data_IF_692479374417
#
_entry.id   IF_692479374417
#
_cell.length_a   1.000
_cell.length_b   1.000
_cell.length_c   1.000
_cell.angle_alpha   90.00
_cell.angle_beta   90.00
_cell.angle_gamma   90.00
#
_symmetry.space_group_name_H-M   'P 1'
#
loop_
_entity.id
_entity.type
_entity.pdbx_description
1 polymer ?
#
# COMPACT_ATOMS: atom_id res chain seq x y z
N UNK A 1 8.35 -2.53 -4.41
CA UNK A 1 8.04 -1.42 -3.10
C UNK A 1 7.04 -1.37 -2.23
N UNK A 2 7.65 -1.20 -1.04
CA UNK A 2 6.55 -1.12 -0.21
C UNK A 2 5.49 -0.18 0.12
N UNK A 3 5.30 0.62 -0.59
CA UNK A 3 4.26 1.48 -1.02
C UNK A 3 3.08 1.37 -0.08
N UNK A 4 2.83 2.04 1.46
CA UNK A 4 1.79 2.69 1.99
C UNK A 4 1.81 3.96 2.26
N UNK A 5 0.49 4.84 1.29
CA UNK A 5 0.15 6.04 2.13
C UNK A 5 0.24 6.61 3.32
N UNK A 6 1.01 7.84 3.84
CA UNK A 6 0.98 7.65 5.00
C UNK A 6 1.38 7.08 5.96
N UNK A 7 2.17 5.56 5.61
CA UNK A 7 2.23 4.93 6.48
C UNK A 7 1.25 3.54 6.97
N UNK A 8 0.04 3.84 6.13
CA UNK A 8 -1.25 2.91 6.59
C UNK A 8 -2.00 2.47 5.53
N UNK A 9 -1.64 3.41 4.11
CA UNK A 9 -2.52 2.80 2.76
C UNK A 9 -2.43 2.11 2.14
N UNK A 10 -2.64 1.42 1.56
CA UNK A 10 -1.86 -0.01 0.82
C UNK A 10 -2.18 0.73 -1.01
N UNK A 11 -3.04 2.12 -0.86
CA UNK A 11 -2.95 2.44 -2.41
C UNK A 11 -4.12 1.90 -3.52
N UNK A 12 -5.20 0.70 -3.14
CA UNK A 12 -5.75 0.10 -3.85
C UNK A 12 -6.67 0.60 -4.85
N UNK A 13 -7.25 2.16 -4.47
CA UNK A 13 -8.16 2.43 -4.80
C UNK A 13 -7.32 3.65 -6.43
N UNK A 14 -6.15 3.97 -5.59
CA UNK A 14 -5.52 4.66 -6.68
C UNK A 14 -4.34 3.94 -7.48
N UNK A 15 -4.76 3.24 -7.09
CA UNK A 15 -3.71 2.06 -8.11
C UNK A 15 -4.84 1.82 -9.63
N UNK A 16 -5.70 1.30 -9.26
CA UNK A 16 -6.52 0.81 -10.25
C UNK A 16 -7.05 2.19 -11.17
N UNK A 17 -6.96 3.79 -10.87
CA UNK A 17 -7.08 4.48 -11.81
C UNK A 17 -6.60 4.73 -12.63
N UNK A 18 -4.81 4.61 -13.32
CA UNK A 18 -4.69 4.68 -14.22
C UNK A 18 -4.49 3.53 -15.07
N UNK A 19 -4.93 2.20 -14.39
CA UNK A 19 -5.39 1.16 -15.44
C UNK A 19 -6.49 1.44 -15.95
N UNK A 20 -7.40 1.88 -15.17
CA UNK A 20 -8.71 2.20 -15.74
C UNK A 20 -8.87 3.05 -17.05
N UNK A 21 -8.22 4.08 -16.73
CA UNK A 21 -8.43 5.01 -17.96
C UNK A 21 -7.06 4.55 -19.21
N UNK A 22 -6.26 3.96 -18.95
CA UNK A 22 -5.68 3.44 -19.68
C UNK A 22 -6.20 2.45 -21.29
N UNK A 23 -7.24 1.66 -20.44
CA UNK A 23 -8.06 0.88 -20.95
C UNK A 23 -9.42 1.53 -21.73
N UNK A 24 -9.78 2.56 -20.66
CA UNK A 24 -10.98 3.38 -21.57
C UNK A 24 -10.58 4.31 -22.66
N UNK A 25 -9.26 4.63 -22.65
CA UNK A 25 -8.55 5.16 -23.69
C UNK A 25 -8.08 4.08 -25.00
N UNK A 26 -8.10 3.27 -24.86
CA UNK A 26 -7.98 2.07 -25.62
C UNK A 26 -9.00 1.86 -26.50
N UNK A 27 -10.14 1.89 -25.80
CA UNK A 27 -11.41 1.41 -25.86
C UNK A 27 -11.68 2.68 -27.17
N UNK A 28 -11.95 3.76 -26.41
CA UNK A 28 -12.16 5.15 -27.00
C UNK A 28 -11.32 5.13 -28.40
N UNK A 29 -10.20 4.78 -28.65
CA UNK A 29 -9.78 4.75 -29.70
C UNK A 29 -10.17 3.86 -30.97
N UNK A 30 -10.09 2.69 -30.58
CA UNK A 30 -10.89 1.90 -30.94
C UNK A 30 -12.47 2.27 -31.92
N UNK A 31 -13.03 2.88 -30.84
CA UNK A 31 -14.53 3.47 -31.37
C UNK A 31 -14.73 4.55 -32.31
N UNK A 32 -13.43 4.99 -31.84
CA UNK A 32 -13.30 6.21 -32.76
C UNK A 32 -14.21 7.47 -32.34
N UNK A 33 -13.70 7.43 -30.43
CA UNK A 33 -14.71 8.70 -30.06
C UNK A 33 -13.81 9.58 -29.51
N UNK A 34 -14.34 10.60 -29.72
CA UNK A 34 -13.75 11.82 -29.59
C UNK A 34 -13.20 12.29 -28.03
N UNK A 35 -14.23 11.69 -26.65
CA UNK A 35 -14.59 11.86 -25.75
C UNK A 35 -14.44 10.61 -24.64
N UNK A 36 -14.04 10.99 -23.36
CA UNK A 36 -14.12 9.86 -22.62
C UNK A 36 -15.17 10.20 -21.36
N UNK A 37 -15.36 9.75 -20.68
CA UNK A 37 -16.45 10.36 -19.23
C UNK A 37 -15.91 9.59 -17.81
N UNK A 38 -16.16 9.74 -16.71
CA UNK A 38 -15.96 9.59 -15.46
C UNK A 38 -16.95 9.76 -14.43
N UNK A 39 -17.60 9.16 -13.65
CA UNK A 39 -18.25 10.12 -12.19
C UNK A 39 -17.50 10.30 -11.34
N UNK A 40 -16.46 11.33 -11.25
CA UNK A 40 -15.98 11.13 -10.24
C UNK A 40 -16.36 12.45 -9.66
N UNK A 41 -16.90 12.66 -8.19
CA UNK A 41 -16.72 14.37 -7.32
C UNK A 41 -15.90 15.09 -7.44
N UNK A 42 -15.75 16.27 -6.84
CA UNK A 42 -14.79 17.30 -6.73
C UNK A 42 -14.67 17.25 -5.71
N UNK A 43 -15.04 16.42 -4.70
CA UNK A 43 -13.82 16.29 -3.46
C UNK A 43 -12.98 15.28 -3.33
N UNK A 44 -13.43 14.42 -4.37
CA UNK A 44 -12.58 13.20 -4.69
C UNK A 44 -11.12 13.36 -4.99
N UNK A 45 -10.28 12.30 -4.78
CA UNK A 45 -8.90 12.27 -5.12
C UNK A 45 -8.97 11.83 -6.65
N UNK A 46 -9.91 10.63 -6.83
CA UNK A 46 -9.99 10.12 -8.01
C UNK A 46 -10.40 10.93 -9.51
N UNK A 47 -10.90 12.16 -9.58
CA UNK A 47 -11.05 13.20 -9.96
C UNK A 47 -10.10 13.42 -11.01
N UNK A 48 -8.88 13.82 -9.84
CA UNK A 48 -7.16 13.57 -10.39
C UNK A 48 -6.90 12.53 -11.08
N UNK A 49 -7.09 11.85 -10.21
CA UNK A 49 -6.03 10.62 -11.06
C UNK A 49 -6.69 9.89 -12.50
N UNK A 50 -8.08 10.30 -12.49
CA UNK A 50 -8.62 10.27 -13.96
C UNK A 50 -8.13 11.33 -14.92
N UNK A 51 -8.33 12.26 -14.52
CA UNK A 51 -8.21 13.65 -15.51
C UNK A 51 -6.49 13.71 -16.41
N UNK A 52 -5.78 13.89 -14.85
CA UNK A 52 -4.34 13.65 -15.29
C UNK A 52 -3.84 12.53 -15.98
N UNK A 53 -3.87 10.95 -15.69
CA UNK A 53 -3.93 10.10 -16.56
C UNK A 53 -4.48 10.21 -18.11
N UNK A 54 -5.84 10.62 -18.10
CA UNK A 54 -6.48 11.30 -19.27
C UNK A 54 -5.31 11.61 -20.19
N UNK A 55 -5.34 13.54 -19.69
CA UNK A 55 -4.83 14.27 -20.23
C UNK A 55 -3.15 13.81 -20.47
N UNK A 56 -2.63 12.57 -19.82
CA UNK A 56 -0.94 12.48 -20.30
C UNK A 56 -1.23 11.12 -21.63
N UNK A 57 -2.30 10.43 -21.30
CA UNK A 57 -2.28 8.90 -22.42
C UNK A 57 -3.35 9.61 -23.69
N UNK A 58 -3.98 10.14 -23.53
CA UNK A 58 -4.80 11.21 -25.06
C UNK A 58 -5.18 12.51 -25.14
N UNK A 59 -3.88 13.28 -24.68
CA UNK A 59 -4.05 15.12 -24.57
C UNK A 59 -5.57 15.71 -25.66
N UNK A 60 -5.93 15.11 -26.61
CA UNK A 60 -6.92 15.24 -27.65
C UNK A 60 -8.32 14.66 -27.67
N UNK A 61 -8.36 13.58 -26.14
CA UNK A 61 -9.97 13.41 -25.84
C UNK A 61 -10.50 14.57 -25.19
N UNK A 62 -11.00 14.35 -25.23
CA UNK A 62 -12.10 15.70 -24.03
C UNK A 62 -12.65 14.59 -22.93
N UNK A 63 -12.18 15.42 -21.72
CA UNK A 63 -12.39 14.33 -20.55
C UNK A 63 -14.01 14.80 -20.23
N UNK A 64 -14.97 14.51 -19.99
CA UNK A 64 -16.37 15.21 -19.50
C UNK A 64 -16.46 14.27 -18.04
N UNK A 65 -16.83 15.04 -17.04
CA UNK A 65 -17.24 14.70 -15.88
C UNK A 65 -18.53 15.22 -15.14
N UNK A 66 -19.39 14.45 -15.19
CA UNK A 66 -20.74 14.70 -15.17
C UNK A 66 -21.69 15.05 -13.60
N UNK A 67 -20.58 14.73 -12.76
CA UNK A 67 -20.67 14.85 -11.95
C UNK A 67 -20.44 15.93 -11.07
N UNK A 68 -19.18 16.47 -11.46
CA UNK A 68 -18.70 17.50 -11.08
C UNK A 68 -19.46 18.81 -11.85
N UNK A 69 -20.02 18.85 -12.58
CA UNK A 69 -20.84 20.01 -13.83
C UNK A 69 -22.63 20.09 -13.50
N UNK A 70 -23.23 19.05 -12.76
CA UNK A 70 -24.50 18.91 -13.53
C UNK A 70 -25.04 19.18 -11.75
N UNK A 71 -24.11 19.87 -10.47
CA UNK A 71 -24.64 20.43 -9.24
C UNK A 71 -25.53 19.21 -8.59
N UNK A 72 -26.06 18.23 -9.26
CA UNK A 72 -27.29 17.37 -8.62
C UNK A 72 -26.51 16.64 -7.16
N UNK A 73 -27.17 16.41 -5.97
CA UNK A 73 -26.99 15.76 -5.14
C UNK A 73 -28.01 14.03 -5.22
N UNK A 74 -27.53 13.55 -4.57
CA UNK A 74 -28.05 11.78 -4.57
C UNK A 74 -29.54 12.27 -4.59
N UNK A 75 -30.03 12.54 -3.99
CA UNK A 75 -31.78 12.84 -4.07
C UNK A 75 -32.48 13.41 -5.22
N UNK A 76 -31.75 14.20 -6.08
CA UNK A 76 -31.51 15.06 -7.31
C UNK A 76 -31.47 13.91 -8.42
N UNK A 77 -30.35 13.53 -8.51
CA UNK A 77 -30.00 12.58 -9.40
C UNK A 77 -30.66 11.04 -9.20
N UNK A 78 -31.84 10.85 -8.45
CA UNK A 78 -32.75 9.28 -8.24
C UNK A 78 -33.60 10.23 -8.48
N UNK A 79 -34.39 11.56 -8.29
CA UNK A 79 -35.39 12.00 -9.12
C UNK A 79 -35.09 12.17 -10.61
N UNK A 80 -34.03 12.68 -11.00
CA UNK A 80 -33.61 12.66 -12.25
C UNK A 80 -33.76 11.30 -13.43
N UNK A 81 -33.38 10.58 -12.57
CA UNK A 81 -33.37 9.09 -13.31
C UNK A 81 -35.25 8.53 -12.87
N UNK A 82 -35.86 8.58 -12.14
CA UNK A 82 -37.15 8.58 -11.86
C UNK A 82 -38.05 9.46 -13.16
N UNK A 83 -37.71 10.53 -13.50
CA UNK A 83 -38.40 11.00 -14.66
C UNK A 83 -38.09 10.37 -15.57
N UNK A 84 -37.06 9.78 -16.06
CA UNK A 84 -36.07 9.09 -17.01
C UNK A 84 -36.68 7.78 -17.33
N UNK A 85 -37.59 7.33 -16.10
CA UNK A 85 -37.73 5.40 -16.27
C UNK A 85 -36.18 5.09 -16.38
N UNK A 86 -35.32 5.06 -15.47
CA UNK A 86 -34.03 5.05 -15.43
C UNK A 86 -34.29 3.80 -14.03
N UNK A 87 -33.97 2.53 -14.20
CA UNK A 87 -33.98 1.92 -12.83
C UNK A 87 -32.61 2.34 -12.35
N UNK A 88 -33.44 2.65 -10.77
CA UNK A 88 -32.15 3.05 -9.72
C UNK A 88 -32.60 1.90 -8.88
N UNK A 89 -31.93 0.86 -8.18
CA UNK A 89 -31.99 -0.13 -7.42
C UNK A 89 -31.90 0.64 -5.78
N UNK A 90 -33.22 0.17 -5.13
CA UNK A 90 -33.60 1.19 -4.45
C UNK A 90 -32.71 0.95 -2.77
N UNK A 91 -31.67 -0.32 -3.23
CA UNK A 91 -30.22 -0.27 -2.27
C UNK A 91 -29.50 0.79 -1.96
N UNK A 92 -30.31 2.24 -1.26
CA UNK A 92 -28.74 2.85 -0.65
C UNK A 92 -28.90 2.02 0.58
N UNK A 93 -27.64 1.86 0.01
CA UNK A 93 -26.18 1.32 0.50
C UNK A 93 -25.75 1.86 1.83
N UNK A 94 -26.06 2.06 2.90
CA UNK A 94 -25.38 2.23 4.46
C UNK A 94 -24.10 2.88 4.19
N UNK A 95 -23.23 2.27 3.18
CA UNK A 95 -21.74 2.65 3.26
C UNK A 95 -21.54 3.15 1.48
N UNK A 96 -20.55 4.29 1.06
CA UNK A 96 -19.70 3.62 -0.29
C UNK A 96 -18.77 3.02 -0.41
N UNK A 97 -18.89 2.35 -0.86
CA UNK A 97 -17.56 1.09 -1.08
C UNK A 97 -17.19 0.68 -2.44
N UNK A 98 -16.04 0.87 -2.50
CA UNK A 98 -14.75 1.05 -3.94
C UNK A 98 -14.18 -0.47 -3.62
N UNK A 99 -14.49 -1.45 -4.37
CA UNK A 99 -13.66 -2.80 -3.95
C UNK A 99 -12.63 -2.84 -5.66
N UNK A 100 -11.87 -3.53 -5.58
CA UNK A 100 -11.06 -4.01 -6.71
C UNK A 100 -10.51 -5.96 -6.03
N UNK A 101 -9.13 -5.97 -6.92
CA UNK A 101 -8.34 -7.04 -5.94
C UNK A 101 -7.61 -6.53 -4.98
N UNK A 102 -7.71 -5.52 -4.87
CA UNK A 102 -6.09 -5.19 -3.82
C UNK A 102 -6.50 -4.98 -2.84
N UNK A 103 -7.87 -4.61 -2.63
CA UNK A 103 -8.29 -3.73 -1.40
C UNK A 103 -9.77 -3.44 -1.59
N UNK A 104 -10.41 -2.93 -0.66
CA UNK A 104 -11.84 -3.01 -0.28
C UNK A 104 -12.01 -1.43 0.49
N UNK A 105 -12.16 -0.16 -0.26
CA UNK A 105 -12.53 1.04 0.22
C UNK A 105 -14.13 1.33 0.89
N UNK A 106 -14.23 1.49 2.36
CA UNK A 106 -15.33 2.03 3.11
C UNK A 106 -15.54 3.59 3.25
N UNK A 107 -16.38 3.86 3.02
CA UNK A 107 -16.70 5.53 3.75
C UNK A 107 -18.29 5.89 3.29
N UNK A 108 -18.29 6.91 4.11
CA UNK A 108 -20.07 6.96 4.51
C UNK A 108 -20.56 6.87 5.63
N UNK A 109 -21.98 7.68 6.21
CA UNK A 109 -23.02 6.53 6.98
C UNK A 109 -21.96 7.02 8.38
N UNK A 110 -22.34 5.95 9.26
CA UNK A 110 -21.65 5.90 10.69
C UNK A 110 -20.13 5.24 10.70
N UNK A 111 -19.38 5.34 9.37
CA UNK A 111 -17.72 5.05 9.21
C UNK A 111 -16.96 6.51 9.41
N UNK A 112 -18.39 7.69 8.98
CA UNK A 112 -17.28 9.07 9.08
C UNK A 112 -17.30 9.78 10.22
N UNK A 113 -18.18 9.31 11.67
CA UNK A 113 -17.50 10.35 12.81
C UNK A 113 -16.59 9.11 13.51
N UNK A 114 -15.49 9.87 13.19
CA UNK A 114 -14.00 8.85 13.82
C UNK A 114 -13.85 8.97 15.24
N UNK A 115 -14.94 9.34 16.01
CA UNK A 115 -15.15 9.04 17.26
C UNK A 115 -15.52 7.95 17.72
N UNK A 116 -16.04 7.20 17.18
CA UNK A 116 -17.26 5.70 16.94
C UNK A 116 -16.25 4.50 15.74
N UNK A 117 -16.34 3.37 16.57
CA UNK A 117 -15.46 2.45 15.77
C UNK A 117 -16.35 1.78 15.11
N UNK A 118 -15.92 1.22 13.75
CA UNK A 118 -16.61 1.23 11.95
C UNK A 118 -17.57 -0.15 13.31
N UNK A 119 -18.77 -0.10 12.44
CA UNK A 119 -19.73 -0.83 12.66
C UNK A 119 -19.33 -2.00 11.80
N UNK A 120 -19.49 -3.64 12.52
CA UNK A 120 -19.41 -4.45 12.01
C UNK A 120 -19.32 -5.04 10.87
N UNK A 121 -21.14 -4.36 9.90
CA UNK A 121 -21.79 -4.44 9.05
C UNK A 121 -21.31 -3.66 7.85
N UNK A 122 -20.09 -3.30 8.19
CA UNK A 122 -19.21 -2.19 7.14
C UNK A 122 -18.42 -3.47 6.22
N UNK A 123 -17.70 -4.23 7.33
CA UNK A 123 -16.84 -5.07 6.57
C UNK A 123 -17.41 -6.42 5.95
N UNK A 124 -16.71 -6.88 5.05
CA UNK A 124 -16.96 -7.56 4.06
C UNK A 124 -15.85 -8.75 3.65
N UNK A 125 -14.73 -8.37 3.63
CA UNK A 125 -13.90 -9.25 3.44
C UNK A 125 -13.20 -10.34 4.64
N UNK A 126 -13.42 -9.08 5.79
CA UNK A 126 -12.58 -9.94 6.76
C UNK A 126 -13.61 -10.31 8.06
N UNK A 127 -13.31 -11.45 8.60
CA UNK A 127 -13.97 -11.50 9.91
C UNK A 127 -13.60 -10.42 10.85
N UNK A 128 -14.29 -10.54 12.35
CA UNK A 128 -14.14 -9.73 13.24
C UNK A 128 -12.92 -10.79 13.78
N UNK A 129 -12.14 -10.09 14.51
CA UNK A 129 -10.70 -9.92 15.08
C UNK A 129 -10.99 -11.18 16.29
N UNK A 130 -11.81 -10.90 16.77
CA UNK A 130 -12.58 -11.96 17.96
C UNK A 130 -13.01 -12.79 17.83
N UNK A 131 -13.81 -12.84 16.27
CA UNK A 131 -14.61 -14.51 16.05
C UNK A 131 -13.83 -14.79 15.10
N UNK A 132 -12.51 -14.72 14.92
CA UNK A 132 -11.01 -15.42 13.95
C UNK A 132 -11.25 -16.39 14.46
N UNK A 133 -10.44 -17.46 13.73
CA UNK A 133 -10.37 -18.93 14.44
C UNK A 133 -9.20 -18.85 15.77
N UNK A 134 -9.17 -20.24 16.84
CA UNK A 134 -8.39 -20.21 17.78
C UNK A 134 -7.13 -20.53 17.81
N UNK A 135 -7.43 -20.96 16.08
CA UNK A 135 -5.71 -21.82 15.33
C UNK A 135 -5.69 -20.78 15.01
N UNK A 136 -3.59 -20.31 14.88
CA UNK A 136 -3.40 -19.33 14.04
C UNK A 136 -3.20 -20.58 12.59
N UNK A 137 -2.97 -19.35 11.71
CA UNK A 137 -2.59 -19.49 10.40
C UNK A 137 -1.51 -19.09 9.65
N UNK A 138 -0.50 -20.25 9.00
CA UNK A 138 0.48 -20.46 8.75
C UNK A 138 0.67 -20.23 7.48
N UNK A 139 1.47 -18.81 6.84
CA UNK A 139 2.00 -18.90 5.21
C UNK A 139 2.77 -18.38 4.78
N UNK A 140 3.67 -19.64 4.17
CA UNK A 140 4.77 -19.29 3.72
C UNK A 140 4.66 -18.85 2.71
N UNK A 141 5.53 -17.15 2.18
CA UNK A 141 5.34 -16.33 0.60
C UNK A 141 6.85 -16.70 0.11
N UNK A 142 6.87 -17.31 -1.02
CA UNK A 142 8.15 -17.40 -1.83
C UNK A 142 8.19 -16.06 -2.58
N UNK A 143 9.26 -15.24 -2.71
CA UNK A 143 9.80 -13.83 -3.81
C UNK A 143 10.88 -14.26 -4.52
N UNK A 144 10.66 -14.05 -5.81
CA UNK A 144 11.80 -13.71 -7.02
C UNK A 144 11.66 -12.42 -7.13
N UNK A 145 12.80 -11.90 -7.17
CA UNK A 145 13.22 -10.25 -7.59
C UNK A 145 12.75 -9.47 -6.68
N UNK A 146 11.88 -9.63 -5.84
CA UNK A 146 10.89 -8.77 -5.56
C UNK A 146 9.73 -9.17 -5.09
N UNK A 147 9.23 -10.22 -6.20
CA UNK A 147 7.89 -10.38 -6.73
C UNK A 147 7.30 -11.39 -6.04
N UNK A 148 6.23 -11.71 -5.41
CA UNK A 148 5.48 -13.36 -4.90
C UNK A 148 5.27 -13.88 -6.01
N UNK A 149 5.71 -15.43 -5.12
CA UNK A 149 5.69 -16.51 -6.84
C UNK A 149 4.71 -17.53 -6.12
N UNK A 150 4.83 -17.89 -4.99
CA UNK A 150 4.21 -19.17 -4.66
C UNK A 150 3.91 -19.32 -3.37
N UNK A 151 3.35 -19.54 -2.46
CA UNK A 151 2.04 -19.56 -1.22
C UNK A 151 2.42 -21.24 -0.97
N UNK A 152 3.19 -21.59 0.38
CA UNK A 152 3.12 -23.10 1.01
C UNK A 152 3.67 -23.83 0.28
N UNK A 153 5.07 -23.24 -0.57
CA UNK A 153 5.76 -24.82 -1.65
C UNK A 153 4.67 -24.75 -3.21
N UNK A 154 3.54 -23.90 -3.14
CA UNK A 154 2.43 -23.96 -4.17
C UNK A 154 2.92 -22.67 -5.20
N UNK A 155 3.63 -23.33 -6.47
CA UNK A 155 3.72 -21.55 -7.42
C UNK A 155 2.30 -21.60 -8.26
N UNK A 156 1.99 -20.26 -8.12
CA UNK A 156 0.78 -20.11 -8.85
C UNK A 156 1.35 -18.48 -9.56
N UNK A 157 -0.11 -18.04 -9.99
CA UNK A 157 0.02 -16.71 -10.92
C UNK A 157 -0.61 -15.46 -9.83
N UNK A 158 -0.14 -14.34 -10.15
CA UNK A 158 -0.39 -12.75 -9.34
C UNK A 158 -1.63 -12.85 -8.91
N UNK A 159 -2.25 -13.54 -9.81
CA UNK A 159 -4.06 -13.06 -9.32
C UNK A 159 -4.45 -14.14 -8.46
N UNK A 160 -3.99 -15.47 -8.86
CA UNK A 160 -4.30 -16.27 -7.42
C UNK A 160 -3.98 -16.28 -6.56
N UNK A 161 -2.43 -15.69 -6.25
CA UNK A 161 -1.55 -15.37 -5.74
C UNK A 161 -2.73 -14.58 -4.51
N UNK A 162 -3.06 -13.32 -5.14
CA UNK A 162 -3.40 -11.80 -4.21
C UNK A 162 -4.76 -12.62 -3.65
N UNK A 163 -5.04 -13.51 -4.32
CA UNK A 163 -6.80 -13.92 -4.33
C UNK A 163 -6.81 -15.06 -2.73
N UNK A 164 -5.87 -15.89 -2.88
CA UNK A 164 -5.34 -16.89 -1.72
C UNK A 164 -5.07 -16.19 -0.62
N UNK A 165 -4.23 -15.31 -0.88
CA UNK A 165 -4.01 -13.90 0.53
C UNK A 165 -4.82 -13.41 1.30
N UNK A 166 -5.86 -12.54 0.06
CA UNK A 166 -7.34 -12.13 1.03
C UNK A 166 -7.82 -12.98 1.47
N UNK A 167 -8.13 -14.55 1.17
CA UNK A 167 -9.17 -15.46 1.48
C UNK A 167 -8.30 -15.66 2.58
N UNK A 168 -6.88 -16.29 3.26
CA UNK A 168 -6.37 -16.46 4.42
C UNK A 168 -6.40 -15.27 5.24
N UNK A 169 -6.08 -14.70 4.87
CA UNK A 169 -6.08 -13.26 5.92
C UNK A 169 -7.63 -12.82 6.29
N UNK A 170 -8.42 -12.71 4.96
CA UNK A 170 -9.62 -12.41 5.70
C UNK A 170 -10.27 -12.93 6.36
N UNK A 171 -10.04 -14.43 6.85
CA UNK A 171 -10.60 -15.46 7.60
C UNK A 171 -9.79 -15.37 9.08
N UNK A 172 -8.60 -14.87 8.91
CA UNK A 172 -8.14 -14.54 9.74
C UNK A 172 -8.08 -13.04 10.91
N UNK A 173 -9.14 -12.51 9.97
CA UNK A 173 -9.80 -11.08 9.74
C UNK A 173 -8.47 -10.05 10.30
N UNK A 174 -7.24 -10.19 9.20
CA UNK A 174 -5.93 -9.66 8.83
C UNK A 174 -6.36 -8.68 8.00
N UNK A 175 -5.68 -6.90 7.78
CA UNK A 175 -6.19 -6.36 6.61
C UNK A 175 -7.00 -5.02 6.99
N UNK A 176 -8.08 -5.09 8.05
CA UNK A 176 -8.50 -4.34 8.49
C UNK A 176 -7.67 -3.12 8.63
N UNK A 177 -8.06 -1.62 7.94
CA UNK A 177 -7.14 -0.50 8.40
C UNK A 177 -8.11 0.80 8.79
N UNK A 178 -8.00 1.36 9.82
CA UNK A 178 -8.83 2.74 10.38
C UNK A 178 -8.20 3.60 9.64
N UNK A 179 -7.84 4.49 9.18
CA UNK A 179 -7.29 5.89 8.42
C UNK A 179 -7.80 7.40 8.70
N UNK A 180 -7.26 8.43 8.69
CA UNK A 180 -7.00 9.03 9.07
C UNK A 180 -6.38 10.18 8.01
N UNK A 181 -6.74 10.13 6.65
CA UNK A 181 -5.72 10.42 5.49
C UNK A 181 -6.13 12.02 5.38
N UNK A 182 -5.11 12.72 4.30
CA UNK A 182 -4.86 13.84 3.93
C UNK A 182 -4.78 13.66 2.72
N UNK A 183 -5.80 14.33 2.06
CA UNK A 183 -6.53 14.31 0.93
C UNK A 183 -5.57 15.11 0.23
N UNK A 184 -5.76 14.82 -1.03
CA UNK A 184 -4.94 16.02 -2.14
C UNK A 184 -5.57 17.05 -2.45
N UNK A 185 -6.88 17.33 -2.41
CA UNK A 185 -7.58 18.64 -2.35
C UNK A 185 -7.87 19.22 -1.13
N UNK A 186 -6.84 18.76 -0.10
CA UNK A 186 -6.39 19.83 1.00
C UNK A 186 -6.98 19.76 2.15
N UNK A 187 -8.18 18.60 2.50
CA UNK A 187 -8.61 18.66 3.73
C UNK A 187 -8.15 17.29 4.15
N UNK A 188 -8.88 16.67 5.94
CA UNK A 188 -8.35 15.48 5.86
C UNK A 188 -9.78 14.41 5.91
N UNK A 189 -9.71 13.36 5.55
CA UNK A 189 -10.98 12.29 4.97
C UNK A 189 -10.66 10.99 6.31
N UNK A 190 -11.53 10.54 6.90
CA UNK A 190 -11.50 9.28 7.53
C UNK A 190 -12.10 8.39 6.75
N UNK A 191 -10.84 7.18 6.46
CA UNK A 191 -11.09 5.83 5.28
C UNK A 191 -11.18 4.24 6.12
N UNK A 192 -11.70 3.91 5.88
CA UNK A 192 -11.72 2.30 6.51
C UNK A 192 -11.30 1.49 5.17
N UNK A 193 -10.61 0.58 5.62
CA UNK A 193 -10.04 -0.28 4.42
C UNK A 193 -10.18 -2.20 4.89
N UNK A 194 -10.02 -2.70 3.49
CA UNK A 194 -9.77 -4.33 4.13
C UNK A 194 -9.28 -4.43 2.34
N UNK A 195 -7.76 -4.98 3.66
CA UNK A 195 -6.63 -5.25 2.81
C UNK A 195 -5.90 -6.29 2.75
N UNK A 196 -6.51 -7.65 3.30
CA UNK A 196 -5.74 -8.79 3.72
C UNK A 196 -4.12 -9.16 3.28
N UNK A 197 -4.47 -9.43 1.81
CA UNK A 197 -3.17 -9.82 0.75
C UNK A 197 -2.06 -8.37 0.76
N UNK A 198 -2.78 -7.13 0.65
CA UNK A 198 -1.67 -6.17 0.52
C UNK A 198 -0.79 -6.24 2.26
N UNK A 199 -1.74 -5.88 3.11
CA UNK A 199 -0.96 -6.04 4.30
C UNK A 199 0.01 -7.36 4.87
N UNK A 200 -0.20 -8.55 4.40
CA UNK A 200 0.68 -9.61 4.45
C UNK A 200 1.85 -9.66 4.03
N UNK A 201 1.55 -9.59 2.33
CA UNK A 201 2.64 -9.27 1.65
C UNK A 201 3.53 -8.30 1.77
N UNK A 202 3.04 -7.10 2.30
CA UNK A 202 4.29 -5.78 2.75
C UNK A 202 5.07 -6.09 3.85
N UNK A 203 3.85 -6.69 4.69
CA UNK A 203 4.88 -7.34 5.82
C UNK A 203 5.85 -8.50 5.92
N UNK A 204 5.54 -9.48 4.52
CA UNK A 204 6.54 -10.43 4.43
C UNK A 204 8.02 -9.88 3.43
N UNK A 205 7.61 -8.70 2.50
CA UNK A 205 8.51 -8.21 1.99
C UNK A 205 9.11 -7.48 2.48
N UNK A 206 8.79 -6.50 3.14
CA UNK A 206 9.90 -5.50 4.01
C UNK A 206 10.69 -6.28 5.13
N UNK A 207 10.03 -7.91 5.29
CA UNK A 207 10.72 -8.69 6.24
C UNK A 207 12.22 -9.06 5.69
N UNK A 208 11.57 -9.80 4.73
CA UNK A 208 12.77 -9.86 3.64
C UNK A 208 14.05 -8.83 2.93
N UNK A 209 13.66 -7.95 2.89
CA UNK A 209 14.36 -7.03 2.48
C UNK A 209 15.61 -6.24 3.70
N UNK A 210 15.09 -6.58 4.92
CA UNK A 210 15.84 -6.74 6.25
C UNK A 210 17.14 -7.44 6.27
N UNK A 211 16.66 -8.51 5.82
CA UNK A 211 17.67 -10.04 5.42
C UNK A 211 18.72 -9.49 4.35
N UNK A 212 18.20 -9.29 2.99
CA UNK A 212 19.23 -9.06 2.23
C UNK A 212 19.58 -8.13 1.55
N UNK A 213 19.29 -6.85 1.92
CA UNK A 213 19.51 -5.22 2.02
C UNK A 213 20.84 -5.30 2.62
N UNK A 214 21.70 -4.26 2.25
CA UNK A 214 22.61 -3.34 3.20
C UNK A 214 21.93 -2.39 4.12
N UNK A 215 21.94 -1.79 5.49
CA UNK A 215 21.42 -1.13 6.11
C UNK A 215 21.52 0.62 5.45
N UNK A 216 21.75 0.83 4.62
CA UNK A 216 22.04 1.85 3.71
C UNK A 216 20.86 1.39 2.25
N UNK A 217 20.81 0.77 1.04
CA UNK A 217 19.93 0.32 0.90
C UNK A 217 18.87 0.63 1.39
N UNK A 218 18.33 -0.35 2.68
CA UNK A 218 17.12 -0.61 3.29
C UNK A 218 16.70 0.68 3.73
N UNK A 219 17.59 1.99 4.40
CA UNK A 219 16.92 2.96 4.85
C UNK A 219 16.66 3.92 3.74
N UNK A 220 17.30 3.65 2.46
CA UNK A 220 17.07 4.67 1.69
C UNK A 220 16.03 4.30 0.68
N UNK A 221 15.47 2.93 0.54
CA UNK A 221 14.31 2.14 0.33
C UNK A 221 13.24 2.80 0.53
N UNK A 222 13.52 2.69 2.73
CA UNK A 222 12.04 2.76 3.13
C UNK A 222 11.25 3.84 3.41
N UNK A 223 12.81 4.77 3.47
CA UNK A 223 12.76 6.66 4.31
C UNK A 223 12.73 7.33 3.13
N UNK A 224 12.89 6.95 2.07
CA UNK A 224 12.84 7.48 0.51
C UNK A 224 11.96 6.95 -0.45
N UNK A 225 12.43 6.11 -0.74
CA UNK A 225 11.86 5.77 -2.24
C UNK A 225 10.29 5.80 -2.02
N UNK A 226 9.88 4.34 -0.72
CA UNK A 226 8.93 4.05 -0.69
C UNK A 226 7.94 4.86 -0.36
N UNK A 227 8.08 5.85 0.39
CA UNK A 227 7.30 7.15 0.79
C UNK A 227 6.65 8.01 -0.46
N UNK A 228 8.03 8.29 -1.17
CA UNK A 228 7.51 9.23 -2.14
C UNK A 228 6.80 8.39 -3.43
N UNK A 229 7.14 7.31 -3.80
CA UNK A 229 6.45 6.66 -4.48
C UNK A 229 4.89 6.87 -4.72
N UNK A 230 5.09 6.79 -2.89
CA UNK A 230 3.03 6.14 -2.54
C UNK A 230 2.44 7.88 -2.57
N UNK A 231 3.02 8.65 -2.35
CA UNK A 231 3.07 9.77 -2.17
C UNK A 231 2.15 10.23 -4.01
N UNK A 232 3.34 10.36 -5.09
CA UNK A 232 3.59 10.26 -6.17
C UNK A 232 1.54 9.63 -6.70
N UNK A 233 1.58 8.38 -6.50
CA UNK A 233 0.50 7.62 -6.50
C UNK A 233 -0.82 8.13 -6.16
N UNK A 234 -1.10 8.50 -4.88
CA UNK A 234 -1.39 8.74 -3.94
C UNK A 234 -2.38 10.02 -4.39
N UNK A 235 -1.48 11.19 -5.06
CA UNK A 235 -2.21 12.07 -5.74
C UNK A 235 -1.98 12.25 -7.21
N UNK A 236 -2.39 11.10 -7.76
CA UNK A 236 -2.29 11.48 -9.47
C UNK A 236 -1.76 11.53 -9.99
N UNK A 237 -0.65 11.18 -9.73
CA UNK A 237 0.92 11.47 -10.46
C UNK A 237 1.37 10.13 -11.16
N UNK A 238 0.79 9.08 -11.67
CA UNK A 238 0.91 8.34 -12.07
C UNK A 238 1.92 8.32 -13.65
N UNK A 239 1.68 9.38 -14.36
CA UNK A 239 2.34 9.62 -15.57
C UNK A 239 3.76 10.45 -14.76
N UNK A 240 4.06 10.43 -13.57
CA UNK A 240 5.00 11.85 -13.50
C UNK A 240 6.69 11.08 -13.47
N UNK A 241 7.19 11.43 -13.96
CA UNK A 241 8.45 10.82 -14.50
C UNK A 241 9.77 10.56 -13.25
N UNK A 242 9.24 11.24 -11.81
CA UNK A 242 10.02 10.89 -10.97
C UNK A 242 9.51 9.59 -10.11
N UNK A 243 8.37 9.07 -10.82
CA UNK A 243 7.57 7.66 -10.04
C UNK A 243 8.36 6.71 -11.10
N UNK A 244 8.78 6.99 -11.92
CA UNK A 244 9.53 5.81 -12.96
C UNK A 244 10.68 5.61 -12.47
N UNK A 245 11.24 6.89 -12.00
CA UNK A 245 12.78 7.02 -11.44
C UNK A 245 13.01 6.09 -10.33
N UNK A 246 12.01 6.32 -9.49
CA UNK A 246 12.10 5.45 -8.20
C UNK A 246 12.22 3.57 -8.23
N UNK A 247 11.11 3.95 -9.22
CA UNK A 247 11.18 2.34 -9.19
C UNK A 247 12.22 1.69 -10.17
N UNK A 248 12.84 2.41 -10.52
CA UNK A 248 13.98 1.93 -11.48
C UNK A 248 15.17 1.74 -10.40
N UNK A 249 15.87 2.55 -9.34
CA UNK A 249 16.11 2.59 -8.52
C UNK A 249 15.69 1.40 -7.78
N UNK A 250 14.41 1.59 -7.17
CA UNK A 250 14.34 0.22 -5.90
C UNK A 250 14.40 -0.99 -7.03
N UNK A 251 14.12 -1.39 -8.56
CA UNK A 251 14.41 -2.55 -9.02
C UNK A 251 15.86 -2.98 -9.12
N UNK A 252 16.93 -1.90 -9.04
CA UNK A 252 18.13 -2.52 -9.00
C UNK A 252 18.15 -3.21 -7.60
N UNK A 253 17.88 -2.92 -6.35
CA UNK A 253 17.36 -3.79 -5.15
C UNK A 253 17.05 -4.74 -4.85
N UNK A 254 15.38 -4.93 -5.50
CA UNK A 254 14.62 -5.58 -5.63
C UNK A 254 15.10 -7.31 -6.28
N UNK A 255 16.30 -7.24 -7.68
CA UNK A 255 16.77 -8.20 -8.05
C UNK A 255 17.31 -9.18 -7.06
N UNK A 256 17.89 -8.84 -5.87
CA UNK A 256 18.56 -9.43 -4.66
C UNK A 256 17.64 -10.40 -4.16
N UNK A 257 16.26 -9.75 -3.89
CA UNK A 257 15.15 -10.14 -2.92
C UNK A 257 14.33 -11.12 -3.46
N UNK A 258 14.95 -12.44 -2.53
CA UNK A 258 14.74 -13.62 -3.19
C UNK A 258 15.06 -14.64 -2.46
N UNK A 259 13.75 -15.54 -1.83
CA UNK A 259 13.55 -15.83 -0.78
C UNK A 259 12.21 -16.32 -0.54
N UNK A 260 12.23 -16.79 1.12
CA UNK A 260 10.76 -17.36 1.46
C UNK A 260 10.76 -16.43 2.79
N UNK A 261 9.26 -15.62 3.33
CA UNK A 261 8.84 -15.78 4.55
C UNK A 261 7.85 -16.51 4.87
N UNK A 262 8.10 -16.91 6.00
CA UNK A 262 6.76 -17.34 6.94
C UNK A 262 5.94 -16.25 8.14
N UNK A 263 4.70 -16.16 7.72
CA UNK A 263 3.91 -14.94 8.53
C UNK A 263 2.63 -15.99 9.18
N UNK A 264 2.35 -15.56 10.42
CA UNK A 264 1.94 -16.24 11.43
C UNK A 264 0.26 -14.94 11.76
N UNK A 265 -0.58 -15.91 10.97
CA UNK A 265 -1.77 -14.76 10.47
C UNK A 265 -2.62 -15.38 12.17
N UNK A 266 -3.22 -14.44 13.05
CA UNK A 266 -4.03 -14.82 14.13
C UNK A 266 -4.76 -13.71 14.53
N UNK A 267 -6.22 -13.48 14.08
CA UNK A 267 -6.87 -12.59 15.24
C UNK A 267 -6.65 -11.17 14.95
N UNK A 268 -6.77 -11.08 13.49
CA UNK A 268 -6.29 -9.99 12.87
C UNK A 268 -5.13 -9.08 12.83
N UNK A 269 -4.06 -10.31 13.06
CA UNK A 269 -2.42 -9.56 13.23
C UNK A 269 -2.03 -10.10 12.53
N UNK A 270 -0.67 -9.85 11.77
CA UNK A 270 0.45 -10.35 10.99
C UNK A 270 1.81 -10.34 11.67
N UNK A 271 2.35 -11.64 12.15
CA UNK A 271 3.84 -12.10 12.83
C UNK A 271 4.59 -12.64 11.83
N UNK A 272 5.60 -11.88 11.50
CA UNK A 272 6.96 -13.12 10.99
C UNK A 272 7.38 -13.76 11.77
N UNK A 273 7.22 -15.30 11.46
CA UNK A 273 8.03 -16.06 12.16
C UNK A 273 9.37 -16.65 11.54
N UNK A 274 9.63 -16.56 10.49
CA UNK A 274 10.73 -17.41 9.87
C UNK A 274 11.27 -16.73 8.39
N UNK A 275 12.12 -17.03 8.13
CA UNK A 275 12.28 -16.54 6.61
C UNK A 275 13.86 -17.40 6.20
N UNK A 276 13.98 -17.19 5.10
CA UNK A 276 15.06 -17.12 4.61
C UNK A 276 15.48 -16.97 2.38
N UNK A 277 16.90 -16.85 2.84
CA UNK A 277 17.36 -15.93 1.34
C UNK A 277 18.82 -16.68 1.41
N UNK A 278 18.69 -17.32 -0.03
CA UNK A 278 20.66 -17.30 -0.64
C UNK A 278 21.29 -16.34 -0.69
N UNK A 279 20.57 -14.91 -0.57
CA UNK A 279 21.37 -13.62 -0.28
C UNK A 279 21.21 -12.83 1.03
N UNK A 280 20.59 -13.56 1.60
CA UNK A 280 20.48 -12.88 3.30
C UNK A 280 22.15 -12.81 3.72
N UNK A 281 22.56 -11.32 4.39
CA UNK A 281 23.59 -11.46 4.90
C UNK A 281 23.63 -11.60 6.67
N UNK A 282 22.90 -12.07 6.85
CA UNK A 282 22.41 -13.00 8.47
C UNK A 282 23.70 -14.25 8.08
N UNK A 283 24.81 -13.95 9.27
CA UNK A 283 25.55 -15.15 9.25
C UNK A 283 25.84 -15.52 10.60
N UNK A 284 25.49 -16.93 11.61
CA UNK A 284 25.43 -17.39 12.75
C UNK A 284 26.38 -17.88 12.81
N UNK A 285 27.76 -18.00 11.80
CA UNK A 285 28.82 -17.77 11.93
C UNK A 285 29.48 -16.33 13.08
N UNK A 286 28.99 -15.36 12.68
CA UNK A 286 29.27 -13.71 12.74
C UNK A 286 28.50 -13.32 14.20
N UNK A 287 27.42 -14.08 14.28
CA UNK A 287 26.05 -13.18 15.12
C UNK A 287 26.78 -14.30 16.34
N UNK A 288 27.02 -15.40 16.24
CA UNK A 288 27.50 -16.63 17.71
C UNK A 288 28.23 -15.70 18.76
N UNK A 289 27.74 -15.11 19.68
CA UNK A 289 28.32 -15.10 21.26
C UNK A 289 29.70 -15.82 21.77
N UNK A 290 29.47 -16.75 21.46
CA UNK A 290 30.05 -17.97 21.81
C UNK A 290 31.69 -18.99 21.05
N UNK A 291 31.31 -18.35 19.83
CA UNK A 291 32.45 -19.18 18.72
C UNK A 291 32.32 -17.82 17.21
N UNK A 292 31.77 -17.16 17.17
CA UNK A 292 31.62 -16.25 16.47
C UNK A 292 32.80 -15.32 16.29
N UNK A 293 33.07 -14.26 15.33
CA UNK A 293 34.06 -13.68 14.70
C UNK A 293 33.95 -12.55 16.10
N UNK A 294 34.80 -11.71 16.75
CA UNK A 294 34.80 -10.71 18.05
C UNK A 294 35.68 -9.32 17.19
N UNK A 295 35.52 -8.28 16.86
CA UNK A 295 36.55 -7.41 16.97
C UNK A 295 38.02 -7.58 18.32
N UNK A 296 38.89 -7.23 18.33
CA UNK A 296 39.86 -7.45 19.36
C UNK A 296 39.21 -5.91 20.20
N UNK A 297 39.32 -5.82 21.62
CA UNK A 297 39.35 -4.60 22.67
C UNK A 297 39.83 -3.40 21.64
N UNK A 298 41.02 -3.57 20.66
CA UNK A 298 41.84 -2.48 20.39
C UNK A 298 41.24 -1.70 19.26
N UNK A 299 40.45 -2.71 18.01
CA UNK A 299 39.66 -2.76 16.99
C UNK A 299 38.48 -1.85 17.62
N UNK A 300 37.81 -2.45 18.77
CA UNK A 300 36.20 -1.71 19.36
C UNK A 300 36.49 -0.42 19.99
N UNK A 301 37.38 -0.30 20.33
CA UNK A 301 37.98 1.18 21.33
C UNK A 301 37.94 2.02 20.20
N UNK A 302 39.05 2.01 19.01
CA UNK A 302 39.43 2.41 18.06
C UNK A 302 38.21 2.87 17.11
N UNK A 303 36.99 1.69 17.11
CA UNK A 303 36.09 2.17 15.98
C UNK A 303 35.23 3.07 16.87
N UNK A 304 35.18 2.94 17.82
CA UNK A 304 33.93 3.95 19.04
C UNK A 304 34.84 5.58 19.01
N UNK A 305 36.38 5.96 19.16
CA UNK A 305 36.45 6.98 19.06
C UNK A 305 36.32 7.19 17.73
N UNK A 306 36.57 7.04 16.58
CA UNK A 306 36.58 7.50 15.47
C UNK A 306 35.04 7.76 14.95
N UNK A 307 34.36 7.03 15.51
CA UNK A 307 32.41 6.86 15.14
C UNK A 307 31.94 7.90 15.76
N UNK A 308 32.24 7.69 17.39
CA UNK A 308 31.91 9.13 17.65
C UNK A 308 32.04 10.74 17.88
N UNK A 309 33.41 10.64 17.31
CA UNK A 309 33.82 12.04 16.88
C UNK A 309 32.90 13.35 16.56
N UNK A 310 32.88 13.15 15.89
CA UNK A 310 31.45 14.05 14.98
C UNK A 310 30.21 14.37 15.88
N UNK A 311 29.98 13.68 17.12
CA UNK A 311 28.69 13.65 18.09
C UNK A 311 29.34 14.35 19.36
N UNK A 312 30.76 13.61 19.53
CA UNK A 312 31.37 14.49 21.01
C UNK A 312 31.98 15.61 20.60
N UNK A 313 32.14 15.96 19.63
CA UNK A 313 32.56 17.22 19.35
C UNK A 313 31.76 18.59 19.29
N UNK A 314 30.61 18.31 18.75
CA UNK A 314 29.58 19.15 18.82
C UNK A 314 28.31 19.12 20.22
N UNK A 315 28.63 18.05 21.13
CA UNK A 315 28.04 18.09 22.58
C UNK A 315 29.14 19.37 23.19
N UNK A 316 30.08 18.93 22.87
CA UNK A 316 31.10 19.87 23.77
C UNK A 316 31.33 21.34 22.98
N UNK A 317 31.09 21.44 22.50
CA UNK A 317 30.96 23.27 22.14
C UNK A 317 29.38 23.68 22.16
N UNK A 318 28.38 22.96 22.37
CA UNK A 318 27.69 23.10 22.51
C UNK A 318 27.34 23.40 24.07
N UNK A 319 27.76 22.51 25.25
CA UNK A 319 27.97 22.90 26.13
C UNK A 319 28.70 23.88 26.94
N UNK A 320 29.41 24.62 26.11
CA UNK A 320 30.14 25.60 26.55
C UNK A 320 31.48 25.58 27.18
N UNK A 321 32.34 24.65 26.46
CA UNK A 321 33.57 23.47 26.82
C UNK A 321 33.84 23.09 28.57
N UNK A 322 32.85 23.60 28.99
CA UNK A 322 32.20 23.04 30.42
C UNK A 322 32.22 21.24 30.80
N UNK A 323 33.32 20.39 30.44
CA UNK A 323 32.98 19.23 31.13
C UNK A 323 33.33 19.08 32.20
#
# INVERSE_FOLDING_TARGET
>A
MNAMYEGKYPLGTALARPLIVAKTVEVARREGADAIAHGSTSKGNDQVRFDVTAKALAPDLEVLAPARVWGMGREQEVEYAKARNIPVPEAHRKYSIDENLWSRSIEGGPVDDQRLEPPEDAFKWTVQPERAPDQPTYVEIEFEGGLPRAINGERMDMLSLVRALNQMGGAAGVGRIDHIESRLVGFKSREVYEAPAAVILFEAHRDLEKLVLTPRELRLKHQVLDPYWADLVYQGLWVEPLRLALEAAAGEMEKWVDGWVKAKLYRGSVQIVARDSRYGTYSAELADYSRGWYPTDEEARGFIEMWALHSLTALSKRAGGKK
#
